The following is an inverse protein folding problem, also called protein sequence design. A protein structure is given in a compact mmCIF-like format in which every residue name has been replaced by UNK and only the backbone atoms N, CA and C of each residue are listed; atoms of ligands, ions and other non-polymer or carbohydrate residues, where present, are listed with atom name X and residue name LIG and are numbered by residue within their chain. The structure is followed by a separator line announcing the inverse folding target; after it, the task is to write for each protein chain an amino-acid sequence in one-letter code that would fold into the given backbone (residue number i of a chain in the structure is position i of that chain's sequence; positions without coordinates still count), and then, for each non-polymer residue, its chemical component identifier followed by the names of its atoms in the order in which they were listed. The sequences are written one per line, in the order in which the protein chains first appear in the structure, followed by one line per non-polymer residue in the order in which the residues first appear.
data_IF_044312508837
#
_entry.id   IF_044312508837
#
_cell.length_a   1.000
_cell.length_b   1.000
_cell.length_c   1.000
_cell.angle_alpha   90.00
_cell.angle_beta   90.00
_cell.angle_gamma   90.00
#
_symmetry.space_group_name_H-M   'P 1'
#
loop_
_entity.id
_entity.type
_entity.pdbx_description
1 polymer ?
#
# COMPACT_ATOMS: atom_id res chain seq x y z
N UNK A 1 -2.03 10.49 -3.14
CA UNK A 1 -0.53 10.32 -3.81
C UNK A 1 -0.29 9.29 -4.93
N UNK A 2 -1.36 8.50 -5.20
CA UNK A 2 -1.16 7.99 -6.39
C UNK A 2 -1.11 9.58 -7.62
N UNK A 3 -2.30 10.15 -7.48
CA UNK A 3 -2.05 10.85 -8.45
C UNK A 3 -1.08 11.69 -8.90
N UNK A 4 -0.55 11.99 -7.68
CA UNK A 4 1.09 12.91 -7.45
C UNK A 4 2.05 12.27 -8.20
N UNK A 5 2.01 11.02 -7.77
CA UNK A 5 3.27 10.22 -8.40
C UNK A 5 2.88 10.04 -9.92
N UNK A 6 1.69 9.41 -10.54
CA UNK A 6 1.50 9.49 -11.72
C UNK A 6 1.69 10.70 -12.46
N UNK A 7 1.57 12.33 -12.20
CA UNK A 7 2.28 13.44 -12.97
C UNK A 7 3.66 13.25 -12.59
N UNK A 8 4.40 12.60 -11.02
CA UNK A 8 5.66 12.76 -12.01
C UNK A 8 6.53 11.52 -12.93
N UNK A 9 5.52 10.96 -13.25
CA UNK A 9 5.78 9.52 -14.37
C UNK A 9 5.19 8.34 -13.82
N UNK A 10 5.78 8.20 -12.52
CA UNK A 10 5.30 6.87 -11.91
C UNK A 10 3.90 6.15 -12.31
N UNK A 11 3.81 4.42 -12.92
CA UNK A 11 2.65 4.05 -12.79
C UNK A 11 2.44 3.65 -11.08
N UNK A 12 1.26 3.73 -11.06
CA UNK A 12 0.86 3.99 -9.62
C UNK A 12 -0.37 2.74 -9.54
N UNK A 13 -0.74 2.20 -8.75
CA UNK A 13 -1.91 1.01 -8.09
C UNK A 13 -2.39 1.64 -6.73
N UNK A 14 -3.54 2.28 -6.46
CA UNK A 14 -4.12 1.93 -5.52
C UNK A 14 -4.53 0.98 -4.42
N UNK A 15 -4.83 0.68 -3.34
CA UNK A 15 -4.97 -0.73 -2.30
C UNK A 15 -6.07 0.02 -0.94
N UNK A 16 -7.19 -0.43 -0.34
CA UNK A 16 -7.78 -0.14 0.62
C UNK A 16 -9.17 -1.05 0.58
N UNK A 17 -9.29 -1.42 2.08
CA UNK A 17 -10.64 -2.52 2.41
C UNK A 17 -12.01 -1.46 2.07
N UNK A 18 -11.68 -0.11 2.45
CA UNK A 18 -12.62 0.50 2.17
C UNK A 18 -13.67 1.38 0.53
N UNK A 19 -14.63 0.43 0.09
CA UNK A 19 -14.93 0.12 -1.11
C UNK A 19 -15.29 1.66 -1.43
N UNK A 20 -16.21 2.45 -0.72
CA UNK A 20 -16.02 4.01 -0.84
C UNK A 20 -14.81 4.85 -1.12
N UNK A 21 -14.27 4.26 -0.28
CA UNK A 21 -12.61 5.44 -1.04
C UNK A 21 -12.02 4.33 -2.20
N UNK A 22 -12.11 3.57 -2.56
CA UNK A 22 -11.41 2.64 -3.88
C UNK A 22 -12.06 3.67 -5.11
N UNK A 23 -14.01 3.70 -4.63
CA UNK A 23 -14.76 4.36 -5.96
C UNK A 23 -14.64 6.02 -6.12
N UNK A 24 -14.43 6.31 -5.23
CA UNK A 24 -13.63 7.84 -5.06
C UNK A 24 -12.24 8.15 -5.86
N UNK A 25 -11.52 7.06 -5.45
CA UNK A 25 -10.20 7.02 -5.83
C UNK A 25 -10.39 6.70 -7.80
N UNK A 26 -11.30 5.45 -8.43
CA UNK A 26 -11.11 5.27 -9.32
C UNK A 26 -11.79 6.24 -10.07
N UNK A 27 -12.91 6.36 -9.59
CA UNK A 27 -13.33 7.79 -10.52
C UNK A 27 -12.91 9.54 -10.95
N UNK A 28 -10.94 9.16 -9.90
CA UNK A 28 -10.27 10.20 -10.27
C UNK A 28 -9.07 9.85 -10.81
N UNK A 29 -9.42 8.74 -11.71
CA UNK A 29 -8.42 8.25 -12.61
C UNK A 29 -7.36 6.84 -11.77
N UNK A 30 -7.31 6.71 -10.43
CA UNK A 30 -6.53 6.09 -10.37
C UNK A 30 -6.89 4.67 -10.38
N UNK A 31 -6.36 3.29 -10.85
CA UNK A 31 -5.95 2.42 -10.71
C UNK A 31 -6.02 1.79 -9.41
N UNK A 32 -7.51 1.29 -8.74
CA UNK A 32 -7.90 1.02 -7.68
C UNK A 32 -7.93 -0.35 -7.29
N UNK A 33 -7.87 -1.08 -6.43
CA UNK A 33 -8.67 -2.28 -5.80
C UNK A 33 -8.90 -2.25 -4.55
N UNK A 34 -10.09 -3.08 -4.11
CA UNK A 34 -10.52 -3.25 -2.70
C UNK A 34 -9.98 -4.65 -2.20
N UNK A 35 -9.09 -4.42 -1.22
CA UNK A 35 -8.16 -5.75 -0.47
C UNK A 35 -8.31 -5.52 0.83
N UNK A 36 -8.13 -6.89 1.83
CA UNK A 36 -7.89 -7.13 2.78
C UNK A 36 -6.84 -7.81 3.18
N UNK A 37 -6.73 -8.89 2.59
CA UNK A 37 -5.50 -9.89 3.37
C UNK A 37 -4.42 -9.87 1.85
N UNK A 38 -4.81 -10.67 1.07
CA UNK A 38 -4.09 -10.94 0.10
C UNK A 38 -4.03 -9.92 -1.43
N UNK A 39 -2.88 -9.57 -1.49
CA UNK A 39 -2.87 -8.49 -3.16
C UNK A 39 -2.87 -9.05 -4.30
N UNK A 40 -3.91 -9.35 -5.39
CA UNK A 40 -3.76 -9.88 -6.42
C UNK A 40 -2.69 -9.32 -7.64
N UNK A 41 -1.63 -9.79 -6.91
CA UNK A 41 -0.69 -9.06 -7.63
C UNK A 41 0.72 -10.48 -7.99
N UNK A 42 1.76 -10.32 -8.40
CA UNK A 42 2.47 -11.40 -8.28
C UNK A 42 3.82 -10.89 -7.21
N UNK A 43 4.56 -12.37 -7.11
CA UNK A 43 5.74 -11.80 -6.36
C UNK A 43 6.51 -10.49 -7.14
N UNK A 44 6.95 -9.41 -6.49
CA UNK A 44 8.09 -8.48 -7.40
C UNK A 44 7.28 -7.72 -7.74
N UNK A 45 5.76 -7.43 -8.16
CA UNK A 45 5.47 -7.08 -9.53
C UNK A 45 5.46 -5.37 -9.14
N UNK A 46 5.80 -4.57 -7.85
CA UNK A 46 6.26 -2.97 -7.66
C UNK A 46 7.55 -3.00 -7.39
N UNK A 47 8.17 -2.31 -8.09
CA UNK A 47 9.43 -1.49 -7.70
C UNK A 47 9.19 -1.43 -6.10
N UNK A 48 8.24 -0.50 -5.64
CA UNK A 48 7.93 0.53 -4.65
C UNK A 48 7.11 -0.15 -3.89
N UNK A 49 6.87 -0.41 -2.62
CA UNK A 49 5.49 -0.36 -1.77
C UNK A 49 5.51 0.42 -1.15
N UNK A 50 4.55 1.15 -0.68
CA UNK A 50 4.30 2.66 0.06
C UNK A 50 3.53 2.54 1.11
N UNK A 51 3.32 2.34 2.22
CA UNK A 51 2.20 2.30 3.18
C UNK A 51 2.41 3.44 4.04
N UNK A 52 1.44 4.41 4.10
CA UNK A 52 0.98 5.98 4.53
C UNK A 52 0.36 5.55 6.15
N UNK A 53 0.24 5.30 6.82
CA UNK A 53 -0.47 5.85 8.18
C UNK A 53 -1.22 4.34 8.23
N UNK A 54 -0.79 3.23 8.24
CA UNK A 54 -1.61 2.14 7.98
C UNK A 54 -1.35 1.36 9.42
N UNK A 55 -0.13 1.07 9.31
CA UNK A 55 0.28 -0.28 10.67
C UNK A 55 -0.25 0.13 11.69
N UNK A 56 -0.15 1.07 12.13
CA UNK A 56 -1.09 1.33 13.85
C UNK A 56 -2.53 1.37 13.89
N UNK A 57 -3.08 0.86 12.94
CA UNK A 57 -4.62 0.41 12.88
C UNK A 57 -4.94 -0.31 12.49
N UNK A 58 -3.70 -1.56 12.11
CA UNK A 58 -4.29 -3.23 11.80
C UNK A 58 -3.50 -4.05 13.09
N UNK A 59 -4.30 -4.86 13.26
CA UNK A 59 -4.20 -6.11 14.18
C UNK A 59 -2.82 -7.07 14.09
N UNK A 60 -2.88 -7.06 12.22
CA UNK A 60 -1.88 -8.04 11.67
C UNK A 60 -0.89 -7.44 10.89
N UNK A 61 -0.29 -6.55 11.18
CA UNK A 61 0.73 -5.89 10.62
C UNK A 61 2.06 -6.84 10.42
N UNK A 62 2.44 -8.43 10.72
CA UNK A 62 2.82 -8.78 10.13
C UNK A 62 2.49 -9.72 8.58
N UNK A 63 1.82 -9.97 8.76
CA UNK A 63 1.07 -10.69 7.63
C UNK A 63 0.88 -9.59 6.82
N UNK A 64 0.53 -8.23 6.38
CA UNK A 64 0.62 -7.24 5.91
C UNK A 64 2.13 -6.60 5.35
N UNK A 65 3.14 -7.03 6.15
CA UNK A 65 4.30 -6.78 5.73
C UNK A 65 4.70 -7.72 5.10
N UNK A 66 4.53 -9.06 5.23
CA UNK A 66 5.03 -9.96 4.51
C UNK A 66 4.11 -10.19 3.03
N UNK A 67 3.03 -9.62 2.91
CA UNK A 67 2.32 -9.29 1.75
C UNK A 67 3.03 -7.98 0.81
N UNK A 68 3.64 -6.87 1.89
CA UNK A 68 3.66 -5.89 0.84
C UNK A 68 4.99 -6.60 0.71
N UNK A 69 6.22 -7.22 1.46
CA UNK A 69 7.49 -7.65 0.94
C UNK A 69 7.08 -8.91 -0.32
N UNK A 70 6.13 -9.48 -0.49
CA UNK A 70 6.11 -10.18 -1.62
C UNK A 70 6.04 -9.44 -2.62
N UNK A 71 5.18 -8.75 -2.62
CA UNK A 71 4.89 -7.80 -3.96
C UNK A 71 5.84 -6.60 -4.10
N UNK A 72 7.06 -6.36 -3.49
CA UNK A 72 7.72 -5.31 -3.61
C UNK A 72 9.25 -6.07 -4.27
N UNK A 73 10.12 -5.43 -5.04
CA UNK A 73 11.11 -6.22 -5.45
C UNK A 73 12.20 -5.04 -5.44
N UNK A 74 11.59 -3.57 -4.98
CA UNK A 74 13.16 -3.11 -3.78
C UNK A 74 12.91 -2.72 -3.31
N UNK A 75 11.54 -1.65 -2.80
CA UNK A 75 11.80 -1.00 -1.40
C UNK A 75 10.35 -1.05 -1.30
N UNK A 76 10.87 -1.19 0.09
CA UNK A 76 9.02 -0.97 1.20
C UNK A 76 9.34 0.54 2.15
N UNK A 77 8.34 1.66 1.62
CA UNK A 77 8.01 2.65 2.36
C UNK A 77 7.27 2.83 3.19
N UNK A 78 7.39 3.08 4.46
CA UNK A 78 6.84 3.02 5.96
C UNK A 78 6.32 4.25 6.59
N UNK A 79 5.33 4.60 6.85
CA UNK A 79 5.30 6.16 8.13
C UNK A 79 4.00 5.70 8.82
N UNK A 80 4.13 6.27 9.76
CA UNK A 80 3.57 5.91 10.99
C UNK A 80 3.42 7.20 12.06
N UNK A 81 2.94 7.62 12.80
CA UNK A 81 2.80 8.83 13.71
C UNK A 81 4.08 8.33 14.73
N UNK A 82 4.21 7.07 15.39
CA UNK A 82 5.65 6.91 16.05
C UNK A 82 6.25 5.32 15.90
N UNK A 83 7.45 5.38 16.21
CA UNK A 83 7.89 3.83 15.87
C UNK A 83 7.90 3.17 16.98
N UNK A 84 7.83 3.25 17.97
CA UNK A 84 8.33 2.67 19.23
C UNK A 84 7.03 1.38 19.61
N UNK A 85 6.84 0.75 18.36
CA UNK A 85 6.14 -0.36 18.38
C UNK A 85 6.19 -1.26 17.31
N UNK A 86 7.71 -0.41 16.67
CA UNK A 86 7.89 -1.29 15.14
C UNK A 86 9.39 -1.03 15.10
N UNK A 87 10.29 -1.68 16.26
CA UNK A 87 11.70 -1.47 16.57
C UNK A 87 12.45 -2.48 16.11
N UNK A 88 11.31 -3.31 15.21
CA UNK A 88 12.70 -5.08 15.19
C UNK A 88 11.78 -4.92 13.42
N UNK A 89 11.12 -3.90 12.57
CA UNK A 89 10.90 -4.21 11.35
C UNK A 89 11.94 -4.83 10.23
#
# INVERSE_FOLDING_TARGET
YCLELKRLGFECVGVDINEEYIKIAREKGVEAYIVKETLPFADDFFDTVIMFELLEHVHNSDEILKEAKRVARKNILITVPDCGGFETL
#
